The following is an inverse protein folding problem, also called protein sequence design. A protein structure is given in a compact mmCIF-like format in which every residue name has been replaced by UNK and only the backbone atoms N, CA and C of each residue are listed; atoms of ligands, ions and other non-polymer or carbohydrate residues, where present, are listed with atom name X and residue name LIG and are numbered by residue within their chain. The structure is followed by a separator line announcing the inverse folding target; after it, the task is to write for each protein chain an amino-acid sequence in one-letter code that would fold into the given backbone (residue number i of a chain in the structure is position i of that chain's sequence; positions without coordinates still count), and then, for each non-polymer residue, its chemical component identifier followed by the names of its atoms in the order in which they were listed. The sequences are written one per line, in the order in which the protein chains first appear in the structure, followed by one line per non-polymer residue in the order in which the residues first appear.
data_IF_994190882975
#
_entry.id   IF_994190882975
#
_cell.length_a   1.000
_cell.length_b   1.000
_cell.length_c   1.000
_cell.angle_alpha   90.00
_cell.angle_beta   90.00
_cell.angle_gamma   90.00
#
_symmetry.space_group_name_H-M   'P 1'
#
loop_
_entity.id
_entity.type
_entity.pdbx_description
1 polymer ?
#
# COMPACT_ATOMS: atom_id res chain seq x y z
N UNK A 1 21.91 9.63 27.82
CA UNK A 1 21.27 9.09 26.51
C UNK A 1 20.63 8.04 26.21
N UNK A 2 20.97 6.79 26.74
CA UNK A 2 20.61 5.47 26.47
C UNK A 2 19.30 4.74 27.11
N UNK A 3 18.59 5.45 28.61
CA UNK A 3 17.61 5.04 28.87
C UNK A 3 16.69 5.21 28.55
N UNK A 4 16.07 5.85 27.46
CA UNK A 4 14.86 6.22 27.05
C UNK A 4 14.34 5.09 25.70
N UNK A 5 15.68 4.99 25.48
CA UNK A 5 15.59 3.99 24.14
C UNK A 5 15.18 2.53 23.95
N UNK A 6 15.83 1.96 25.40
CA UNK A 6 15.81 0.68 26.09
C UNK A 6 14.04 0.56 26.71
N UNK A 7 13.67 1.65 27.34
CA UNK A 7 12.80 1.60 27.26
C UNK A 7 11.75 1.50 26.30
N UNK A 8 11.66 2.33 25.25
CA UNK A 8 10.60 2.60 24.17
C UNK A 8 10.77 0.93 23.34
N UNK A 9 12.59 0.07 23.53
CA UNK A 9 12.67 -1.20 23.10
C UNK A 9 11.57 -2.26 23.78
N UNK A 10 11.40 -1.74 25.43
CA UNK A 10 10.96 -3.12 26.01
C UNK A 10 9.36 -2.81 25.37
N UNK A 11 8.76 -1.92 25.57
CA UNK A 11 7.61 -1.52 25.14
C UNK A 11 7.17 -1.64 23.90
N UNK A 12 7.51 -1.58 23.18
CA UNK A 12 7.55 -2.36 21.56
C UNK A 12 7.65 -3.95 21.44
N UNK A 13 8.21 -4.36 22.30
CA UNK A 13 8.60 -6.06 22.53
C UNK A 13 6.86 -6.62 21.97
N UNK A 14 6.03 -6.78 23.03
CA UNK A 14 4.71 -7.27 22.79
C UNK A 14 3.96 -6.53 21.54
N UNK A 15 3.91 -5.72 20.69
CA UNK A 15 3.62 -5.51 19.68
C UNK A 15 4.66 -6.25 18.37
N UNK A 16 5.74 -6.21 18.40
CA UNK A 16 6.53 -7.28 17.60
C UNK A 16 6.21 -8.28 17.68
N UNK A 17 5.68 -9.18 18.75
CA UNK A 17 5.70 -10.63 19.11
C UNK A 17 4.37 -10.82 18.12
N UNK A 18 3.08 -9.97 18.27
CA UNK A 18 1.91 -9.61 17.90
C UNK A 18 2.01 -9.65 16.15
N UNK A 19 2.63 -8.91 15.69
CA UNK A 19 3.46 -8.67 14.34
C UNK A 19 3.41 -9.78 13.58
N UNK A 20 4.75 -10.82 14.60
CA UNK A 20 5.16 -11.80 13.91
C UNK A 20 4.43 -12.91 14.60
N UNK A 21 3.43 -12.99 14.90
CA UNK A 21 2.39 -14.18 15.28
C UNK A 21 1.16 -14.27 14.64
N UNK A 22 0.80 -13.02 13.73
CA UNK A 22 0.07 -12.88 12.86
C UNK A 22 0.52 -11.93 11.68
N UNK A 23 1.40 -12.47 10.81
CA UNK A 23 1.52 -12.04 9.71
C UNK A 23 0.45 -11.28 8.77
N UNK A 24 0.63 -10.01 8.24
CA UNK A 24 -0.26 -9.29 7.11
C UNK A 24 0.81 -9.05 6.31
N UNK A 25 0.07 -9.07 4.86
CA UNK A 25 0.82 -8.32 3.73
C UNK A 25 0.28 -6.66 3.87
N UNK A 26 1.43 -5.94 3.72
CA UNK A 26 1.35 -4.48 4.04
C UNK A 26 1.46 -3.94 2.66
N UNK A 27 0.36 -3.22 2.15
CA UNK A 27 0.55 -2.14 1.24
C UNK A 27 0.99 -0.28 0.93
N UNK A 28 2.00 -0.41 0.98
CA UNK A 28 2.49 0.85 0.82
C UNK A 28 2.33 1.87 -0.61
N UNK A 29 1.39 2.75 -0.55
CA UNK A 29 0.42 3.54 -1.41
C UNK A 29 1.92 4.26 -2.39
N UNK A 30 2.97 4.90 -1.89
CA UNK A 30 3.78 6.01 -1.95
C UNK A 30 5.12 4.92 -2.25
N UNK A 31 4.84 4.11 -2.27
CA UNK A 31 6.43 3.20 -2.84
C UNK A 31 7.42 3.84 -3.09
N UNK A 32 7.62 4.77 -4.05
CA UNK A 32 8.43 5.77 -4.54
C UNK A 32 8.95 6.31 -3.21
N UNK A 33 8.70 6.84 -2.16
CA UNK A 33 8.96 7.58 -1.12
C UNK A 33 10.14 6.68 -0.24
N UNK A 34 11.12 7.36 -0.30
CA UNK A 34 12.89 6.76 0.09
C UNK A 34 12.09 6.50 1.68
N UNK A 35 11.82 6.60 2.32
CA UNK A 35 11.43 6.62 3.94
C UNK A 35 10.18 5.58 3.98
N UNK A 36 9.68 5.21 3.08
CA UNK A 36 8.60 4.31 2.60
C UNK A 36 9.80 2.39 2.40
N UNK A 37 10.52 3.47 1.68
CA UNK A 37 11.99 2.05 0.67
C UNK A 37 12.69 1.64 2.58
N UNK A 38 12.84 2.50 3.35
CA UNK A 38 13.83 2.31 4.35
C UNK A 38 12.60 1.73 5.53
N UNK A 39 11.71 1.91 5.68
CA UNK A 39 10.20 0.88 6.14
C UNK A 39 10.03 0.03 5.39
N UNK A 40 10.42 -0.57 4.83
CA UNK A 40 10.08 -1.66 4.13
C UNK A 40 11.46 -2.71 3.87
N UNK A 41 12.46 -2.17 3.80
CA UNK A 41 13.99 -2.70 4.30
C UNK A 41 13.31 -3.48 5.95
N UNK A 42 13.85 -2.44 6.62
CA UNK A 42 13.31 -2.58 8.25
C UNK A 42 12.65 -3.45 8.73
N UNK A 43 11.15 -3.24 7.88
CA UNK A 43 9.93 -4.68 8.10
C UNK A 43 10.49 -5.98 7.42
N UNK A 44 11.61 -6.41 6.74
CA UNK A 44 11.84 -7.45 6.46
C UNK A 44 12.55 -8.23 7.44
N UNK A 45 13.42 -7.27 7.77
CA UNK A 45 14.51 -7.80 9.36
C UNK A 45 13.42 -8.22 10.25
N UNK A 46 12.19 -8.26 10.56
CA UNK A 46 11.71 -8.26 11.71
C UNK A 46 10.31 -9.14 11.30
N UNK A 47 10.15 -9.44 9.82
CA UNK A 47 8.76 -10.29 9.69
C UNK A 47 9.37 -10.86 8.44
N UNK A 48 8.64 -12.03 7.82
CA UNK A 48 8.90 -12.48 6.80
C UNK A 48 8.06 -12.58 5.52
N UNK A 49 7.04 -11.54 5.98
CA UNK A 49 6.26 -10.96 4.41
C UNK A 49 6.75 -10.17 4.15
N UNK A 50 6.78 -10.61 2.63
CA UNK A 50 6.62 -9.10 1.41
C UNK A 50 6.01 -8.11 1.50
N UNK A 51 6.33 -6.68 2.00
CA UNK A 51 5.14 -6.23 1.33
C UNK A 51 5.12 -5.46 -0.09
N UNK A 52 3.88 -4.41 -0.26
CA UNK A 52 3.63 -4.76 -1.99
C UNK A 52 3.80 -2.97 -1.91
N UNK A 53 4.62 -2.32 -2.99
CA UNK A 53 5.03 -1.42 -3.30
C UNK A 53 4.40 -0.67 -4.24
N UNK A 54 3.49 0.22 -4.30
CA UNK A 54 2.93 1.16 -5.39
C UNK A 54 4.10 2.30 -6.28
N UNK A 55 4.17 1.66 -7.22
CA UNK A 55 5.33 3.11 -8.19
C UNK A 55 5.65 2.31 -8.95
N UNK A 56 6.64 3.25 -9.90
CA UNK A 56 7.41 2.68 -10.90
C UNK A 56 8.42 1.92 -10.00
N UNK A 57 8.95 1.08 -10.77
CA UNK A 57 9.93 -0.24 -10.55
C UNK A 57 11.57 0.66 -11.01
N UNK A 58 11.30 1.43 -11.67
CA UNK A 58 12.46 2.10 -12.45
C UNK A 58 12.98 3.45 -11.19
N UNK A 59 12.06 4.04 -10.56
CA UNK A 59 12.31 4.92 -10.09
C UNK A 59 12.57 4.70 -8.57
N UNK A 60 11.75 3.44 -8.27
CA UNK A 60 11.84 2.66 -7.11
C UNK A 60 13.85 2.29 -7.01
N UNK A 61 14.02 1.58 -8.12
CA UNK A 61 15.48 0.98 -7.83
C UNK A 61 16.22 2.29 -7.94
N UNK A 62 15.99 3.54 -8.75
CA UNK A 62 17.33 4.66 -8.30
C UNK A 62 17.09 5.00 -7.02
N UNK A 63 15.99 5.30 -6.63
CA UNK A 63 15.78 5.50 -5.04
C UNK A 63 16.36 4.69 -3.57
N UNK A 64 16.32 3.03 -4.18
CA UNK A 64 16.89 1.99 -3.36
C UNK A 64 18.99 2.38 -3.49
N UNK A 65 18.89 2.12 -5.12
CA UNK A 65 20.59 2.49 -4.68
C UNK A 65 20.94 4.34 -4.22
N UNK A 66 20.31 5.05 -4.18
CA UNK A 66 20.94 6.42 -3.74
C UNK A 66 20.49 6.13 -1.82
N UNK A 67 19.66 5.84 -1.70
CA UNK A 67 20.04 5.16 -0.27
C UNK A 67 20.60 4.36 0.49
N UNK A 68 21.23 3.67 -0.64
CA UNK A 68 22.02 2.61 0.01
C UNK A 68 21.15 1.34 0.58
N UNK A 69 20.39 0.86 0.04
CA UNK A 69 19.58 -0.12 0.19
C UNK A 69 19.35 -1.29 -0.25
N UNK A 70 19.28 -2.37 0.31
CA UNK A 70 19.67 -3.66 -0.17
C UNK A 70 18.63 -4.83 -0.82
N UNK A 71 17.61 -4.07 -0.78
CA UNK A 71 16.12 -4.50 -1.12
C UNK A 71 16.34 -5.36 -2.69
N UNK A 72 15.82 -6.18 -2.86
CA UNK A 72 15.59 -6.74 -4.45
C UNK A 72 14.14 -6.69 -4.86
N UNK A 73 13.59 -6.17 -5.96
CA UNK A 73 12.38 -6.20 -6.47
C UNK A 73 12.43 -7.87 -7.14
N UNK A 74 11.22 -7.57 -6.70
CA UNK A 74 10.17 -8.97 -7.16
C UNK A 74 10.95 -10.45 -5.77
N UNK A 75 11.78 -10.41 -5.72
CA UNK A 75 12.06 -11.34 -4.69
C UNK A 75 11.44 -11.24 -2.82
N UNK A 76 11.91 -9.55 -3.14
CA UNK A 76 11.79 -9.19 -1.09
C UNK A 76 11.01 -8.28 -0.90
N UNK A 77 10.34 -7.33 -2.39
CA UNK A 77 9.05 -6.81 -2.31
C UNK A 77 8.38 -6.89 -3.34
N UNK A 78 7.09 -6.78 -3.62
CA UNK A 78 5.94 -6.91 -4.69
C UNK A 78 5.79 -5.71 -5.25
N UNK A 79 6.04 -5.66 -6.52
CA UNK A 79 5.71 -4.33 -7.34
C UNK A 79 4.72 -3.75 -7.47
N UNK A 80 3.63 -3.01 -7.78
CA UNK A 80 2.43 -2.45 -8.72
C UNK A 80 2.82 -1.67 -9.00
N UNK A 81 2.85 -1.81 -10.66
CA UNK A 81 2.95 -0.39 -11.42
C UNK A 81 1.57 0.17 -11.89
N UNK A 82 1.54 1.27 -11.38
CA UNK A 82 -0.06 2.21 -12.00
C UNK A 82 -0.15 2.43 -13.44
N UNK A 83 1.40 2.53 -14.47
CA UNK A 83 1.28 2.96 -15.24
C UNK A 83 1.05 1.31 -16.71
N UNK A 84 1.39 0.79 -15.83
CA UNK A 84 1.56 -0.85 -16.58
C UNK A 84 1.39 -2.15 -15.65
N UNK A 85 0.37 -2.40 -15.28
CA UNK A 85 -0.14 -3.79 -14.34
C UNK A 85 -0.83 -4.28 -15.14
N UNK A 86 -0.68 -5.60 -15.20
CA UNK A 86 -1.51 -5.99 -15.78
C UNK A 86 -2.93 -6.82 -15.57
N UNK A 87 -3.01 -6.49 -13.93
CA UNK A 87 -4.46 -6.02 -13.13
C UNK A 87 -4.96 -4.48 -13.15
N UNK A 88 -4.31 -3.98 -13.55
CA UNK A 88 -5.01 -2.58 -13.82
C UNK A 88 -6.75 -2.44 -14.32
N UNK A 89 -7.09 -3.51 -15.01
CA UNK A 89 -8.96 -3.75 -15.46
C UNK A 89 -9.72 -4.02 -14.79
N UNK A 90 -9.01 -5.25 -13.79
CA UNK A 90 -9.52 -5.69 -12.54
C UNK A 90 -9.79 -4.08 -11.50
N UNK A 91 -8.84 -3.68 -11.27
CA UNK A 91 -8.69 -2.90 -10.66
C UNK A 91 -9.99 -1.53 -10.22
N UNK A 92 -9.46 -0.83 -11.83
CA UNK A 92 -10.68 0.04 -11.73
C UNK A 92 -12.23 -0.61 -11.96
N UNK A 93 -12.76 -1.52 -12.97
CA UNK A 93 -13.75 -2.70 -12.27
C UNK A 93 -14.23 -2.94 -10.80
N UNK A 94 -13.05 -3.47 -9.83
CA UNK A 94 -13.56 -3.44 -8.66
C UNK A 94 -14.16 -2.08 -8.05
N UNK A 95 -12.96 -1.08 -8.29
CA UNK A 95 -13.31 0.09 -7.39
C UNK A 95 -14.34 1.16 -8.43
N UNK A 96 -14.83 1.01 -9.13
CA UNK A 96 -16.09 1.17 -10.10
C UNK A 96 -17.13 0.09 -9.27
N UNK A 97 -17.25 -1.15 -9.46
CA UNK A 97 -18.53 -1.46 -8.46
C UNK A 97 -18.72 -1.19 -7.37
N UNK A 98 -17.68 -0.81 -6.83
CA UNK A 98 -17.97 -0.41 -5.22
C UNK A 98 -18.31 0.84 -4.88
N UNK A 99 -18.01 1.83 -6.09
CA UNK A 99 -18.42 3.44 -5.69
C UNK A 99 -19.52 3.94 -6.76
N UNK A 100 -20.25 2.80 -7.57
CA UNK A 100 -20.64 3.56 -8.79
C UNK A 100 -22.30 4.13 -8.12
N UNK A 101 -22.39 3.24 -6.99
CA UNK A 101 -23.83 4.47 -6.06
C UNK A 101 -23.43 5.49 -5.43
N UNK A 102 -22.22 5.82 -5.73
CA UNK A 102 -21.87 7.12 -5.45
C UNK A 102 -21.31 8.03 -6.58
N UNK A 103 -21.46 7.83 -8.03
CA UNK A 103 -21.76 8.45 -8.86
C UNK A 103 -20.31 8.17 -9.48
N UNK A 104 -19.39 7.39 -9.52
CA UNK A 104 -18.14 7.19 -10.08
C UNK A 104 -18.58 6.66 -11.31
N UNK A 105 -18.25 7.12 -12.63
CA UNK A 105 -18.52 6.68 -13.83
C UNK A 105 -17.11 5.74 -13.95
N UNK A 106 -17.33 4.77 -14.92
CA UNK A 106 -16.24 3.81 -15.18
C UNK A 106 -15.29 4.77 -15.73
N UNK A 107 -15.36 5.76 -16.88
CA UNK A 107 -14.02 6.78 -16.85
C UNK A 107 -13.32 7.16 -15.54
N UNK A 108 -13.85 8.17 -14.68
CA UNK A 108 -13.47 8.42 -13.68
C UNK A 108 -12.76 7.17 -12.79
N UNK A 109 -12.92 6.00 -12.96
CA UNK A 109 -12.84 4.82 -12.17
C UNK A 109 -10.95 4.59 -12.67
N UNK A 110 -11.46 4.38 -13.92
CA UNK A 110 -9.77 4.59 -14.62
C UNK A 110 -8.77 5.37 -14.17
N UNK A 111 -9.22 6.84 -14.62
CA UNK A 111 -8.61 7.87 -14.21
C UNK A 111 -7.84 7.68 -13.03
N UNK A 112 -8.69 7.87 -12.21
CA UNK A 112 -8.27 7.15 -10.62
C UNK A 112 -7.53 6.22 -10.12
N UNK A 113 -7.50 4.73 -11.13
CA UNK A 113 -6.54 3.59 -10.77
C UNK A 113 -5.19 3.90 -11.65
N UNK A 114 -4.73 5.17 -12.14
CA UNK A 114 -3.52 5.54 -12.63
C UNK A 114 -3.16 6.38 -12.13
N UNK A 115 -3.81 7.47 -11.05
CA UNK A 115 -3.32 8.72 -10.87
C UNK A 115 -3.45 8.62 -9.12
N UNK A 116 -4.30 8.16 -8.37
CA UNK A 116 -4.38 8.08 -7.33
C UNK A 116 -3.65 6.67 -6.56
N UNK A 117 -2.62 6.75 -6.11
CA UNK A 117 -2.08 5.50 -5.62
C UNK A 117 -2.62 4.59 -4.20
N UNK A 118 -3.60 5.97 -3.25
CA UNK A 118 -3.95 5.58 -2.13
C UNK A 118 -4.92 4.61 -2.52
N UNK A 119 -5.83 4.96 -3.69
CA UNK A 119 -7.25 4.40 -4.31
C UNK A 119 -7.11 2.91 -4.64
N UNK A 120 -5.38 2.87 -5.55
CA UNK A 120 -4.86 1.79 -6.04
C UNK A 120 -3.90 0.74 -4.53
N UNK A 121 -4.17 1.26 -3.75
CA UNK A 121 -3.81 0.68 -2.77
C UNK A 121 -4.60 -0.34 -1.67
N UNK A 122 -5.73 0.44 -1.70
CA UNK A 122 -7.06 0.13 -1.10
C UNK A 122 -7.17 -1.13 -2.01
N UNK A 123 -7.59 -0.64 -3.67
CA UNK A 123 -8.30 -1.90 -4.25
C UNK A 123 -7.24 -3.29 -4.30
N UNK A 124 -5.91 -2.88 -4.03
CA UNK A 124 -5.01 -3.87 -3.96
C UNK A 124 -4.91 -4.56 -2.72
N UNK A 125 -5.20 -3.93 -2.12
CA UNK A 125 -5.28 -4.78 -0.41
C UNK A 125 -6.76 -5.60 -0.55
N UNK A 126 -7.67 -5.13 -1.11
CA UNK A 126 -9.01 -5.89 -1.33
C UNK A 126 -8.79 -7.08 -1.67
N UNK A 127 -8.31 -6.66 -2.93
CA UNK A 127 -7.79 -8.53 -3.70
C UNK A 127 -7.41 -9.48 -2.63
N UNK A 128 -5.73 -9.12 -1.80
CA UNK A 128 -5.36 -9.57 -1.06
C UNK A 128 -6.09 -10.20 0.02
N UNK A 129 -7.58 -9.55 0.30
CA UNK A 129 -8.13 -10.07 2.01
C UNK A 129 -9.37 -11.33 1.05
N UNK A 130 -9.05 -11.89 -0.08
CA UNK A 130 -9.96 -12.98 -0.46
C UNK A 130 -11.68 -12.33 -0.17
N UNK A 131 -12.05 -11.99 -1.69
CA UNK A 131 -13.52 -11.53 -1.55
C UNK A 131 -14.47 -11.68 -0.36
N UNK A 132 -14.93 -12.99 -0.13
CA UNK A 132 -16.06 -13.45 0.93
C UNK A 132 -15.84 -12.29 2.04
N UNK A 133 -15.08 -11.57 2.53
CA UNK A 133 -15.49 -10.99 3.85
C UNK A 133 -15.45 -9.18 3.48
N UNK A 134 -16.14 -9.13 1.73
CA UNK A 134 -16.11 -7.44 1.56
C UNK A 134 -17.58 -7.14 2.26
N UNK A 135 -18.61 -7.88 2.54
CA UNK A 135 -19.78 -7.14 3.51
C UNK A 135 -19.97 -6.26 4.48
N UNK A 136 -18.42 -6.31 5.22
CA UNK A 136 -18.87 -5.78 6.28
C UNK A 136 -17.45 -4.66 6.51
N UNK A 137 -16.76 -3.69 4.92
CA UNK A 137 -16.20 -2.92 5.13
C UNK A 137 -16.40 -1.58 5.25
N UNK A 138 -16.74 -1.10 6.30
CA UNK A 138 -17.31 0.15 6.91
C UNK A 138 -16.33 1.05 6.19
N UNK A 139 -15.88 1.83 5.63
CA UNK A 139 -15.12 2.79 5.12
C UNK A 139 -15.54 4.09 6.02
N UNK A 140 -14.79 4.59 6.81
CA UNK A 140 -14.80 5.84 7.61
C UNK A 140 -15.48 7.03 6.86
N UNK A 141 -16.37 8.00 7.55
CA UNK A 141 -16.50 8.93 6.61
C UNK A 141 -15.62 9.86 6.87
N UNK A 142 -14.65 10.26 5.76
CA UNK A 142 -13.67 11.39 5.63
C UNK A 142 -12.57 11.13 4.36
N UNK A 143 -12.78 9.96 3.69
CA UNK A 143 -11.39 9.91 2.34
C UNK A 143 -12.30 10.78 1.83
N UNK A 144 -12.00 12.07 1.93
CA UNK A 144 -12.37 13.45 1.07
C UNK A 144 -12.26 13.51 -0.59
N UNK A 145 -13.35 12.42 -1.09
CA UNK A 145 -13.08 13.02 -2.45
C UNK A 145 -13.95 14.31 -2.73
N UNK A 146 -12.27 15.01 -3.02
CA UNK A 146 -12.28 16.55 -3.53
C UNK A 146 -13.93 16.93 -4.10
N UNK A 147 -15.00 17.61 -3.42
CA UNK A 147 -15.85 18.51 -3.73
C UNK A 147 -15.09 18.94 -4.35
N UNK A 148 -14.96 19.61 -5.95
CA UNK A 148 -14.71 21.03 -6.60
C UNK A 148 -14.82 20.05 -8.17
N UNK A 149 -15.80 20.31 -8.93
CA UNK A 149 -15.90 21.48 -9.73
C UNK A 149 -17.33 21.77 -9.98
N UNK A 150 -18.16 22.83 -9.21
CA UNK A 150 -19.33 23.81 -9.70
C UNK A 150 -18.84 25.01 -10.45
N UNK A 151 -19.59 25.10 -11.79
CA UNK A 151 -19.45 26.09 -12.22
C UNK A 151 -18.35 26.06 -13.54
#
# INVERSE_FOLDING_TARGET
LDGSVFKSALLMRPVFQAARSSPRRIVFAEGEDERVLRCAQAMLEETTERPILIGRPEVIERRMERAGLTLKLGKDVDIVNPENDPRYRDYWETYHSLLARRGVSPDIARAIMRTNTTAIGAVVHLDLLDVQGLAQIHFPPGIGLCRGVGN
#
